data_IF_799407522742
#
_entry.id   IF_799407522742
#
_cell.length_a   1.000
_cell.length_b   1.000
_cell.length_c   1.000
_cell.angle_alpha   90.00
_cell.angle_beta   90.00
_cell.angle_gamma   90.00
#
_symmetry.space_group_name_H-M   'P 1'
#
loop_
_entity.id
_entity.type
_entity.pdbx_description
1 polymer ?
#
# COMPACT_ATOMS: atom_id res chain seq x y z
N UNK A 1 2.60 7.35 -7.25
CA UNK A 1 3.03 7.16 -7.83
C UNK A 1 4.59 6.95 -7.78
N UNK A 2 5.10 8.18 -8.05
CA UNK A 2 6.54 8.42 -8.62
C UNK A 2 7.50 8.26 -7.19
N UNK A 3 7.14 7.92 -5.95
CA UNK A 3 7.71 7.59 -4.75
C UNK A 3 8.04 6.22 -4.52
N UNK A 4 6.24 5.62 -5.30
CA UNK A 4 6.79 4.19 -5.40
C UNK A 4 7.69 3.65 -6.12
N UNK A 5 7.85 4.04 -7.03
CA UNK A 5 8.65 3.53 -8.20
C UNK A 5 9.99 4.13 -7.76
N UNK A 6 10.58 5.26 -6.97
CA UNK A 6 12.07 5.53 -6.63
C UNK A 6 12.44 4.74 -5.21
N UNK A 7 11.35 3.79 -4.58
CA UNK A 7 11.65 2.80 -3.87
C UNK A 7 11.52 1.62 -4.41
N UNK A 8 10.74 1.29 -5.59
CA UNK A 8 11.11 0.61 -6.36
C UNK A 8 12.23 -0.02 -6.77
N UNK A 9 12.60 1.46 -7.14
CA UNK A 9 13.89 1.50 -7.85
C UNK A 9 14.24 0.33 -8.68
N UNK A 10 15.13 -0.09 -9.13
CA UNK A 10 15.33 -1.16 -10.37
C UNK A 10 15.23 -2.46 -9.85
N UNK A 11 14.18 -2.99 -10.28
CA UNK A 11 13.60 -4.12 -10.23
C UNK A 11 13.86 -5.68 -11.38
N UNK A 12 14.94 -5.28 -12.17
CA UNK A 12 15.39 -5.98 -13.37
C UNK A 12 16.21 -7.41 -12.18
N UNK A 13 15.99 -8.06 -12.67
CA UNK A 13 16.26 -9.31 -12.29
C UNK A 13 15.70 -9.89 -10.76
N UNK A 14 14.63 -9.29 -10.41
CA UNK A 14 13.83 -9.62 -8.99
C UNK A 14 12.66 -10.16 -9.62
N UNK A 15 12.03 -11.22 -8.16
CA UNK A 15 11.05 -11.78 -8.11
C UNK A 15 9.86 -10.78 -7.04
N UNK A 16 9.26 -10.62 -7.90
CA UNK A 16 8.20 -9.75 -7.66
C UNK A 16 6.64 -10.29 -6.81
N UNK A 17 6.09 -10.34 -5.87
CA UNK A 17 4.72 -10.30 -5.53
C UNK A 17 4.07 -9.28 -5.27
N UNK A 18 2.81 -8.41 -6.08
CA UNK A 18 1.98 -7.76 -6.34
C UNK A 18 0.67 -8.82 -5.36
N UNK A 19 0.41 -7.92 -3.95
CA UNK A 19 -0.79 -8.57 -3.09
C UNK A 19 -1.61 -7.41 -3.00
N UNK A 20 -2.94 -8.22 -3.23
CA UNK A 20 -4.49 -8.06 -3.54
C UNK A 20 -4.52 -6.91 -4.92
N UNK A 21 -3.91 -7.63 -5.83
CA UNK A 21 -3.56 -6.45 -7.59
C UNK A 21 -4.99 -6.05 -7.70
N UNK A 22 -6.19 -6.39 -7.30
CA UNK A 22 -7.67 -6.25 -7.85
C UNK A 22 -7.61 -6.32 -9.68
N UNK A 23 -7.81 -5.22 -10.20
CA UNK A 23 -7.86 -5.33 -11.74
C UNK A 23 -6.05 -4.76 -12.18
N UNK A 24 -5.54 -4.62 -11.41
CA UNK A 24 -3.98 -3.88 -11.93
C UNK A 24 -4.19 -2.47 -11.78
N UNK A 25 -2.87 -1.46 -11.61
CA UNK A 25 -2.86 -0.33 -12.21
C UNK A 25 -1.52 -0.24 -12.89
N UNK A 26 -1.16 0.93 -13.21
CA UNK A 26 -0.33 1.31 -14.41
C UNK A 26 1.13 1.23 -13.83
N UNK A 27 1.14 0.77 -12.39
CA UNK A 27 2.40 0.48 -11.60
C UNK A 27 2.48 -0.50 -11.55
N UNK A 28 1.51 -1.63 -11.51
CA UNK A 28 1.78 -3.26 -11.16
C UNK A 28 2.24 -3.78 -12.97
N UNK A 29 1.45 -3.13 -13.77
CA UNK A 29 1.99 -3.38 -15.07
C UNK A 29 3.78 -2.96 -15.32
N UNK A 30 3.65 -2.07 -14.73
CA UNK A 30 5.08 -1.18 -15.06
C UNK A 30 6.23 -2.16 -14.40
N UNK A 31 6.31 -2.58 -13.01
CA UNK A 31 7.21 -3.64 -12.23
C UNK A 31 6.93 -4.95 -13.34
N UNK A 32 5.33 -5.67 -13.81
CA UNK A 32 5.59 -6.48 -14.09
C UNK A 32 6.38 -6.72 -15.40
N UNK A 33 6.63 -5.48 -16.36
CA UNK A 33 7.45 -5.58 -17.80
C UNK A 33 8.42 -5.24 -17.02
N UNK A 34 9.08 -4.96 -16.08
CA UNK A 34 10.67 -4.39 -15.61
C UNK A 34 11.40 -6.06 -14.73
N UNK A 35 10.23 -6.67 -14.16
CA UNK A 35 10.53 -7.75 -13.14
C UNK A 35 11.49 -9.12 -13.71
N UNK A 36 11.94 -9.43 -13.50
CA UNK A 36 12.24 -11.32 -14.04
C UNK A 36 11.14 -12.13 -13.77
N UNK A 37 10.11 -12.03 -12.66
CA UNK A 37 9.32 -13.34 -12.61
C UNK A 37 8.36 -12.38 -11.34
N UNK A 38 6.72 -11.78 -11.96
CA UNK A 38 5.66 -11.47 -11.30
C UNK A 38 4.84 -12.45 -10.83
N UNK A 39 4.51 -12.19 -9.39
CA UNK A 39 3.16 -12.54 -9.47
C UNK A 39 2.30 -11.97 -8.38
N UNK A 40 1.09 -11.85 -8.58
CA UNK A 40 0.06 -11.02 -8.37
C UNK A 40 -0.90 -11.82 -7.88
N UNK A 41 -1.39 -11.70 -6.72
CA UNK A 41 -2.17 -12.63 -6.12
C UNK A 41 -3.70 -11.81 -5.43
N UNK A 42 -4.94 -12.57 -5.46
CA UNK A 42 -6.15 -11.65 -4.80
C UNK A 42 -7.25 -12.91 -4.41
N UNK A 43 -7.96 -12.26 -3.52
CA UNK A 43 -8.74 -13.23 -2.97
C UNK A 43 -10.30 -13.63 -4.03
N UNK A 44 -10.07 -12.74 -4.95
CA UNK A 44 -10.77 -12.65 -6.10
C UNK A 44 -10.94 -13.13 -7.19
N UNK A 45 -11.45 -14.49 -7.88
CA UNK A 45 -11.06 -15.46 -9.08
C UNK A 45 -11.14 -14.40 -10.06
N UNK A 46 -12.22 -13.54 -10.13
CA UNK A 46 -12.74 -12.93 -11.36
C UNK A 46 -11.30 -11.53 -11.54
N UNK A 47 -11.03 -11.37 -10.24
CA UNK A 47 -10.10 -9.76 -10.50
C UNK A 47 -8.78 -10.06 -10.95
N UNK A 48 -8.27 -11.34 -10.38
CA UNK A 48 -7.12 -12.05 -10.90
C UNK A 48 -7.01 -12.63 -12.22
N UNK A 49 -8.17 -13.04 -12.30
CA UNK A 49 -8.53 -13.51 -13.81
C UNK A 49 -8.34 -12.17 -14.86
N UNK A 50 -8.69 -11.37 -14.34
CA UNK A 50 -8.82 -9.80 -15.45
C UNK A 50 -7.86 -9.32 -15.48
N UNK A 51 -6.80 -9.78 -14.20
CA UNK A 51 -5.70 -8.94 -14.62
C UNK A 51 -4.70 -9.84 -15.28
N UNK A 52 -4.98 -10.92 -14.89
CA UNK A 52 -4.01 -12.41 -15.72
C UNK A 52 -4.31 -11.96 -17.46
N UNK A 53 -5.62 -11.65 -17.68
CA UNK A 53 -5.86 -11.21 -19.49
C UNK A 53 -4.77 -9.58 -19.48
N UNK A 54 -5.12 -8.82 -18.84
CA UNK A 54 -4.24 -7.91 -18.98
C UNK A 54 -2.71 -7.86 -19.00
N UNK A 55 -2.19 -9.24 -18.40
CA UNK A 55 -0.93 -9.41 -18.38
C UNK A 55 -0.34 -10.00 -19.69
N UNK A 56 -1.51 -11.19 -20.38
CA UNK A 56 -1.27 -11.67 -21.54
C UNK A 56 -1.41 -10.50 -22.78
N UNK A 57 -2.33 -10.11 -22.44
CA UNK A 57 -2.29 -8.77 -23.80
C UNK A 57 -1.20 -7.75 -24.22
N UNK A 58 -0.58 -7.70 -23.18
CA UNK A 58 0.79 -7.02 -22.62
C UNK A 58 1.89 -7.84 -22.96
N UNK A 59 2.02 -9.24 -23.17
CA UNK A 59 2.44 -10.44 -23.97
C UNK A 59 4.01 -10.62 -22.72
N UNK A 60 3.64 -10.56 -21.59
CA UNK A 60 4.22 -10.77 -20.52
C UNK A 60 4.19 -12.31 -19.76
N UNK A 61 4.28 -12.92 -20.67
CA UNK A 61 4.34 -14.76 -20.42
C UNK A 61 4.94 -15.05 -18.97
N UNK A 62 6.18 -14.12 -18.07
CA UNK A 62 6.50 -14.49 -16.89
C UNK A 62 5.86 -13.99 -15.99
N UNK A 63 4.92 -13.21 -16.55
CA UNK A 63 3.91 -12.42 -15.31
C UNK A 63 3.09 -13.39 -14.75
N UNK A 64 1.97 -13.80 -13.35
CA UNK A 64 1.11 -14.17 -13.58
C UNK A 64 -0.01 -13.92 -12.24
N UNK A 65 -1.12 -13.71 -12.70
CA UNK A 65 -1.95 -13.34 -11.83
C UNK A 65 -2.86 -14.79 -11.52
N UNK A 66 -3.24 -14.72 -10.07
CA UNK A 66 -4.26 -16.04 -10.03
C UNK A 66 -4.79 -15.52 -8.36
N UNK A 67 -5.87 -16.67 -8.53
CA UNK A 67 -6.59 -16.31 -7.02
C UNK A 67 -5.58 -16.90 -5.54
N UNK A 68 -5.15 -16.35 -4.87
CA UNK A 68 -4.68 -17.02 -3.64
C UNK A 68 -4.68 -16.15 -2.06
N UNK A 69 -5.12 -17.33 -0.99
CA UNK A 69 -4.98 -16.38 0.28
C UNK A 69 -3.64 -16.21 0.27
N UNK A 70 -3.22 -15.24 0.88
CA UNK A 70 -1.67 -15.14 1.42
C UNK A 70 -1.33 -15.93 2.45
N UNK A 71 -2.43 -15.86 3.28
CA UNK A 71 -1.76 -16.23 4.89
C UNK A 71 -2.43 -17.63 4.84
N UNK A 72 -3.03 -18.46 3.69
CA UNK A 72 -3.26 -20.19 3.72
C UNK A 72 -1.76 -20.72 3.39
N UNK A 73 -2.08 -22.09 3.97
CA UNK A 73 -0.47 -23.30 3.80
C UNK A 73 -0.70 -23.22 2.31
N UNK A 74 -1.28 -23.17 1.55
CA UNK A 74 -1.40 -23.72 -0.27
C UNK A 74 -0.97 -22.88 -0.78
N UNK A 75 -0.54 -21.49 -0.32
CA UNK A 75 -0.24 -20.16 -1.64
C UNK A 75 1.83 -21.09 -0.57
N UNK A 76 2.48 -21.37 -1.27
CA UNK A 76 3.77 -21.93 -1.16
C UNK A 76 4.94 -20.87 -1.78
N UNK A 77 5.14 -19.92 -2.70
CA UNK A 77 5.68 -19.32 -3.24
C UNK A 77 6.47 -18.43 -2.06
N UNK A 78 7.93 -18.52 -2.23
CA UNK A 78 8.59 -17.60 -1.68
C UNK A 78 9.94 -17.17 -2.22
N UNK A 79 10.85 -16.47 -1.02
CA UNK A 79 12.00 -15.56 -1.94
C UNK A 79 11.72 -14.89 -2.85
N UNK A 80 10.73 -14.04 -2.10
CA UNK A 80 10.53 -12.52 -3.46
C UNK A 80 11.51 -11.47 -2.76
N UNK A 81 12.10 -10.81 -4.16
CA UNK A 81 13.33 -9.66 -3.48
C UNK A 81 11.87 -8.38 -3.11
N UNK A 82 10.40 -8.11 -3.64
CA UNK A 82 9.59 -7.15 -3.49
C UNK A 82 8.84 -7.89 -3.27
N UNK A 83 7.52 -7.54 -2.01
CA UNK A 83 6.36 -7.21 -1.94
C UNK A 83 5.43 -6.08 -2.11
N UNK A 84 5.23 -5.68 -2.78
CA UNK A 84 4.23 -4.91 -3.47
C UNK A 84 2.81 -4.76 -2.45
N UNK A 85 2.22 -4.29 -1.88
CA UNK A 85 0.67 -4.08 -1.28
C UNK A 85 0.32 -2.86 -1.12
N UNK A 86 -0.14 -2.56 -2.26
CA UNK A 86 -1.05 -1.32 -2.59
C UNK A 86 -2.82 -1.24 -1.73
N UNK A 87 -2.73 -0.80 -0.63
CA UNK A 87 -3.99 -0.55 -0.16
C UNK A 87 -4.85 -2.14 0.51
N UNK A 88 -3.56 -2.70 0.66
CA UNK A 88 -4.09 -4.10 1.51
C UNK A 88 -3.86 -4.89 2.83
N UNK A 89 -2.71 -4.23 3.40
CA UNK A 89 -2.45 -4.68 4.39
C UNK A 89 -3.65 -4.17 5.77
N UNK A 90 -3.91 -2.79 5.47
CA UNK A 90 -5.31 -2.81 6.19
C UNK A 90 -6.62 -3.67 6.37
N UNK A 91 -6.35 -4.59 5.35
CA UNK A 91 -7.91 -5.91 5.35
C UNK A 91 -7.23 -7.01 6.54
N UNK A 92 -6.10 -7.22 6.67
CA UNK A 92 -5.44 -8.15 7.67
C UNK A 92 -6.07 -7.68 9.02
N UNK A 93 -7.01 -8.40 9.45
CA UNK A 93 -7.58 -8.68 11.17
C UNK A 93 -6.63 -8.61 11.84
N UNK A 94 -5.59 -9.53 11.74
CA UNK A 94 -3.92 -10.19 12.10
C UNK A 94 -3.06 -9.62 11.63
N UNK A 95 -2.86 -8.80 11.85
CA UNK A 95 -1.74 -7.75 11.57
C UNK A 95 -0.45 -8.38 11.82
N UNK A 96 -0.29 -8.65 12.59
CA UNK A 96 1.24 -9.54 12.82
C UNK A 96 1.43 -10.66 12.03
N UNK A 97 0.62 -11.38 12.48
CA UNK A 97 0.61 -12.51 11.62
C UNK A 97 0.37 -12.26 9.97
N UNK A 98 -0.11 -11.00 9.03
CA UNK A 98 0.42 -10.81 8.26
C UNK A 98 2.07 -10.14 8.23
N UNK A 99 2.35 -9.69 8.80
CA UNK A 99 3.81 -9.23 8.89
C UNK A 99 4.61 -10.56 8.63
N UNK A 100 4.40 -11.59 9.79
CA UNK A 100 5.29 -12.72 10.00
C UNK A 100 5.04 -13.36 8.86
N UNK A 101 3.99 -13.87 8.10
CA UNK A 101 4.19 -14.55 6.81
C UNK A 101 4.73 -13.72 5.69
N UNK A 102 4.58 -12.10 5.28
CA UNK A 102 5.39 -11.36 5.07
C UNK A 102 6.90 -11.25 4.91
N UNK A 103 7.48 -11.25 6.21
CA UNK A 103 8.64 -11.69 6.86
C UNK A 103 9.48 -12.94 6.10
N UNK A 104 8.24 -13.94 6.39
CA UNK A 104 8.88 -15.62 5.80
C UNK A 104 8.95 -15.72 4.09
N UNK A 105 8.28 -14.97 3.31
CA UNK A 105 8.07 -14.50 1.84
C UNK A 105 9.06 -13.89 1.52
N UNK A 106 9.76 -13.41 2.14
CA UNK A 106 10.71 -12.46 1.53
C UNK A 106 12.23 -13.17 1.99
N UNK A 107 12.88 -12.47 0.78
CA UNK A 107 14.10 -12.82 0.87
C UNK A 107 15.13 -11.66 1.71
N UNK A 108 15.70 -12.52 2.96
CA UNK A 108 17.11 -11.60 3.33
C UNK A 108 17.21 -10.26 2.91
N UNK A 109 17.14 -9.34 3.08
CA UNK A 109 17.39 -7.80 2.60
C UNK A 109 16.40 -7.40 1.48
N UNK A 110 15.47 -8.60 1.65
CA UNK A 110 14.02 -8.60 0.69
C UNK A 110 13.10 -7.23 1.42
N UNK A 111 12.54 -6.18 0.34
CA UNK A 111 11.55 -5.06 0.96
C UNK A 111 9.99 -5.38 0.98
N UNK A 112 9.15 -5.35 1.35
CA UNK A 112 7.93 -4.60 1.34
C UNK A 112 7.43 -3.42 1.31
N UNK A 113 7.04 -2.95 0.17
CA UNK A 113 6.33 -1.37 -0.21
C UNK A 113 4.97 -1.25 0.06
N UNK A 114 4.16 -0.67 0.77
CA UNK A 114 2.79 -0.47 1.52
C UNK A 114 2.01 0.96 1.19
N UNK A 115 0.77 1.36 0.82
CA UNK A 115 0.43 2.27 1.10
C UNK A 115 -0.83 1.89 1.84
N UNK A 116 -1.53 2.42 3.34
CA UNK A 116 -2.56 2.33 4.00
C UNK A 116 -3.33 3.22 4.33
N UNK A 117 -4.77 3.42 4.70
CA UNK A 117 -5.28 4.13 5.22
C UNK A 117 -4.64 4.80 6.70
N UNK A 118 -4.69 6.23 7.33
CA UNK A 118 -4.27 5.92 8.36
C UNK A 118 -5.51 6.85 9.21
N UNK A 119 -5.73 6.20 10.71
CA UNK A 119 -6.69 6.36 11.38
C UNK A 119 -6.45 7.09 12.85
N UNK A 120 -5.16 7.99 12.79
CA UNK A 120 -4.90 8.81 13.96
C UNK A 120 -5.62 10.20 13.75
N UNK A 121 -5.93 10.64 13.16
CA UNK A 121 -6.86 11.91 12.92
C UNK A 121 -7.88 11.79 14.04
N UNK A 122 -8.15 12.89 14.68
CA UNK A 122 -9.30 13.02 15.46
C UNK A 122 -10.93 12.56 14.77
N UNK A 123 -10.51 13.68 13.71
CA UNK A 123 -12.04 14.21 13.33
C UNK A 123 -11.45 13.21 11.91
N UNK A 124 -11.04 12.15 11.41
CA UNK A 124 -10.97 11.26 10.56
C UNK A 124 -11.83 10.13 11.02
N UNK A 125 -11.34 9.68 12.42
CA UNK A 125 -12.12 9.04 13.51
C UNK A 125 -12.78 9.06 13.23
N UNK A 126 -13.48 10.26 14.16
CA UNK A 126 -14.87 10.56 14.22
C UNK A 126 -15.99 10.56 12.97
N UNK A 127 -15.52 10.89 11.53
CA UNK A 127 -16.17 10.89 10.17
C UNK A 127 -16.22 9.67 9.71
N UNK A 128 -15.09 8.10 10.27
CA UNK A 128 -15.48 7.16 10.05
C UNK A 128 -16.06 6.58 11.16
N UNK A 129 -16.28 6.96 12.26
CA UNK A 129 -17.60 6.72 13.14
C UNK A 129 -18.70 6.70 12.80
N UNK A 130 -18.76 7.93 12.16
CA UNK A 130 -20.66 8.47 11.79
C UNK A 130 -20.80 7.85 10.62
N UNK A 131 -19.64 7.43 9.29
CA UNK A 131 -20.23 6.64 8.32
C UNK A 131 -19.89 4.99 8.56
N UNK A 132 -19.40 4.65 9.60
CA UNK A 132 -19.64 3.13 9.60
C UNK A 132 -20.35 2.19 9.55
N UNK A 133 -22.19 2.85 9.93
CA UNK A 133 -23.15 2.07 10.22
C UNK A 133 -23.84 1.72 8.64
N UNK A 134 -22.93 2.62 7.34
CA UNK A 134 -23.48 2.69 6.14
C UNK A 134 -22.39 2.25 5.40
N UNK A 135 -21.57 1.40 5.49
CA UNK A 135 -20.40 0.86 5.04
C UNK A 135 -20.43 -0.64 4.74
N UNK A 136 -20.68 -1.58 3.89
CA UNK A 136 -21.29 -2.80 3.86
C UNK A 136 -19.60 -3.36 4.31
N UNK A 137 -18.32 -2.72 3.88
CA UNK A 137 -17.07 -3.50 4.11
C UNK A 137 -16.24 -3.01 5.73
N UNK A 138 -17.16 -2.09 5.99
CA UNK A 138 -16.49 -1.67 7.67
C UNK A 138 -15.92 -2.87 8.90
N UNK A 139 -16.67 -3.84 8.82
CA UNK A 139 -16.04 -5.12 9.30
C UNK A 139 -14.65 -5.95 8.56
N UNK A 140 -14.36 -5.21 7.70
CA UNK A 140 -13.25 -5.61 7.17
C UNK A 140 -11.59 -4.82 6.50
N UNK A 141 -12.05 -3.99 7.77
CA UNK A 141 -11.35 -2.60 7.60
C UNK A 141 -10.43 -2.38 9.03
N UNK A 142 -9.31 -2.39 8.93
CA UNK A 142 -8.86 -1.86 10.18
C UNK A 142 -7.20 -1.02 9.77
N UNK A 143 -7.79 0.16 9.44
CA UNK A 143 -6.97 1.18 9.49
C UNK A 143 -5.78 1.56 10.38
N UNK A 144 -4.73 1.91 9.76
CA UNK A 144 -3.51 1.93 10.46
C UNK A 144 -3.26 2.92 11.64
N UNK A 145 -3.07 2.35 12.65
CA UNK A 145 -2.86 2.83 13.86
C UNK A 145 -1.60 3.43 14.49
N UNK A 146 -1.18 3.89 15.63
CA UNK A 146 0.64 4.14 16.45
C UNK A 146 0.49 2.89 16.54
N UNK A 147 -0.04 1.91 17.08
CA UNK A 147 0.46 0.64 17.38
C UNK A 147 1.01 -0.52 16.36
N UNK A 148 0.67 0.03 15.33
CA UNK A 148 0.64 -0.44 13.45
C UNK A 148 2.52 -0.74 13.50
N UNK A 149 2.51 0.74 13.41
CA UNK A 149 4.39 0.89 13.66
C UNK A 149 5.32 0.54 14.44
N UNK A 150 4.56 -0.12 15.98
CA UNK A 150 5.13 -1.21 17.01
C UNK A 150 5.53 -2.17 16.09
N UNK A 151 4.26 -3.16 15.89
CA UNK A 151 4.12 -4.28 15.11
C UNK A 151 5.54 -4.60 13.90
N UNK A 152 5.38 -3.26 12.81
CA UNK A 152 6.11 -3.45 11.96
C UNK A 152 7.69 -3.57 12.46
N UNK A 153 7.98 -2.58 13.37
CA UNK A 153 9.37 -2.00 13.73
C UNK A 153 9.53 -4.12 14.45
N UNK A 154 8.68 -4.85 14.93
CA UNK A 154 9.55 -5.65 15.31
C UNK A 154 9.83 -6.74 14.93
N UNK A 155 9.59 -6.77 13.76
CA UNK A 155 9.95 -7.54 12.15
C UNK A 155 10.31 -7.18 11.01
N UNK A 156 10.14 -5.69 10.76
CA UNK A 156 10.88 -4.88 9.73
C UNK A 156 11.58 -3.93 10.18
N UNK A 157 12.62 -3.60 9.71
CA UNK A 157 12.90 -2.28 9.61
C UNK A 157 12.30 -1.00 8.72
N UNK A 158 11.78 -0.24 9.36
CA UNK A 158 11.35 0.50 8.55
C UNK A 158 12.06 1.56 7.76
N UNK A 159 12.69 1.01 6.60
CA UNK A 159 13.64 2.42 5.88
C UNK A 159 12.90 3.58 5.32
N UNK A 160 11.91 3.89 4.98
CA UNK A 160 11.22 5.17 4.54
C UNK A 160 9.74 5.11 4.52
N UNK A 161 9.01 6.38 5.10
CA UNK A 161 7.99 6.75 5.47
C UNK A 161 7.29 8.01 5.26
N UNK A 162 6.07 8.04 4.28
CA UNK A 162 5.74 9.04 3.61
C UNK A 162 3.77 9.00 4.46
N UNK A 163 3.34 10.24 5.03
CA UNK A 163 1.92 10.47 5.05
C UNK A 163 2.07 11.48 4.13
N UNK A 164 0.65 11.36 3.55
CA UNK A 164 0.01 12.23 2.40
C UNK A 164 -1.58 12.77 2.86
N UNK A 165 -1.77 13.34 2.92
CA UNK A 165 -3.57 14.45 3.00
C UNK A 165 -3.26 14.74 4.64
N UNK A 166 -2.06 15.42 4.95
CA UNK A 166 -1.92 15.81 6.44
C UNK A 166 -2.52 17.03 6.22
N UNK A 167 -1.75 18.53 5.73
CA UNK A 167 -2.80 19.86 5.74
C UNK A 167 -3.10 19.91 4.70
N UNK A 168 -3.23 18.99 3.40
CA UNK A 168 -3.72 19.12 1.85
C UNK A 168 -4.88 18.77 2.18
N UNK A 169 -5.37 17.76 3.01
CA UNK A 169 -7.26 17.74 3.40
C UNK A 169 -8.11 18.54 3.20
N UNK A 170 -7.35 20.02 4.14
CA UNK A 170 -8.18 20.67 4.29
C UNK A 170 -8.49 21.71 2.85
N UNK A 171 -8.08 21.40 1.62
CA UNK A 171 -8.06 22.01 0.38
C UNK A 171 -9.33 21.43 0.07
N UNK A 172 -10.04 20.41 0.45
CA UNK A 172 -11.01 19.50 -0.32
C UNK A 172 -12.38 20.59 0.18
N UNK A 173 -12.60 20.54 1.24
CA UNK A 173 -14.17 21.73 1.36
C UNK A 173 -14.01 23.18 0.91
N UNK A 174 -12.44 23.42 0.53
CA UNK A 174 -12.72 24.72 -0.53
C UNK A 174 -12.45 24.67 -2.15
N UNK A 175 -13.02 23.65 -2.44
CA UNK A 175 -13.06 23.37 -3.37
C UNK A 175 -14.46 24.03 -3.84
N UNK A 176 -15.71 24.12 -2.76
CA UNK A 176 -17.15 24.06 -3.34
C UNK A 176 -17.17 25.82 -3.42
N UNK A 177 -15.83 26.68 -2.43
CA UNK A 177 -15.73 28.33 -2.85
C UNK A 177 -15.16 28.84 -3.87
N UNK A 178 -14.02 27.91 -3.94
CA UNK A 178 -13.10 28.48 -5.45
C UNK A 178 -12.01 27.41 -5.25
N UNK A 179 -12.30 26.52 -6.41
CA UNK A 179 -11.55 25.32 -7.06
C UNK A 179 -10.33 26.21 -6.87
N UNK A 180 -10.20 27.24 -8.45
CA UNK A 180 -8.67 27.96 -8.16
C UNK A 180 -7.88 28.08 -7.58
N UNK A 181 -8.18 28.37 -6.10
CA UNK A 181 -7.56 28.67 -5.20
C UNK A 181 -7.14 27.24 -4.09
N UNK A 182 -8.48 26.61 -4.13
CA UNK A 182 -8.04 25.40 -3.50
C UNK A 182 -7.00 24.17 -4.20
N UNK A 183 -6.98 24.50 -5.07
CA UNK A 183 -5.99 24.01 -6.13
C UNK A 183 -4.60 24.25 -5.44
N UNK A 184 -4.57 25.96 -5.43
CA UNK A 184 -3.36 26.34 -5.11
C UNK A 184 -3.26 26.36 -4.08
N UNK A 185 -3.88 26.20 -3.03
CA UNK A 185 -3.61 26.48 -1.51
C UNK A 185 -2.98 24.56 -1.30
N UNK A 186 -4.11 23.87 -2.11
CA UNK A 186 -3.63 22.24 -1.59
C UNK A 186 -1.90 21.54 -2.56
N UNK A 187 -1.91 22.28 -3.45
CA UNK A 187 -0.49 22.15 -4.13
C UNK A 187 0.62 22.84 -2.73
N UNK A 188 0.21 23.49 -2.59
CA UNK A 188 1.20 23.96 -1.36
C UNK A 188 1.85 23.12 -0.13
N UNK A 189 0.47 22.83 0.48
CA UNK A 189 0.02 22.19 1.56
C UNK A 189 0.62 20.41 1.59
N UNK A 190 0.52 20.02 0.32
CA UNK A 190 0.61 18.86 -0.13
C UNK A 190 2.57 18.67 -0.36
N UNK A 191 2.89 20.04 -1.11
CA UNK A 191 4.19 19.85 -0.97
C UNK A 191 5.13 19.88 0.60
N UNK A 192 4.28 20.59 1.76
CA UNK A 192 4.59 20.73 3.04
C UNK A 192 4.41 19.03 3.58
N UNK A 193 3.43 18.10 3.46
CA UNK A 193 3.29 17.32 3.59
C UNK A 193 4.38 16.40 3.95
N UNK A 194 4.97 16.40 2.31
CA UNK A 194 5.85 15.35 1.83
C UNK A 194 7.06 15.54 2.46
N UNK A 195 7.34 17.28 2.90
CA UNK A 195 8.61 17.73 3.69
C UNK A 195 8.39 17.39 5.10
N UNK A 196 7.67 17.39 5.82
CA UNK A 196 6.98 17.33 7.16
C UNK A 196 7.05 15.49 7.45
N UNK A 197 6.22 15.17 6.57
CA UNK A 197 5.72 13.79 7.08
C UNK A 197 6.43 12.84 6.68
N UNK A 198 7.45 12.68 6.59
CA UNK A 198 8.31 11.54 5.99
C UNK A 198 9.35 10.69 7.11
N UNK A 199 8.70 11.16 8.37
CA UNK A 199 9.00 10.02 9.53
C UNK A 199 8.12 9.82 10.46
N UNK A 200 8.39 8.91 11.07
CA UNK A 200 7.54 8.50 11.99
C UNK A 200 7.00 9.43 13.93
N UNK A 201 7.00 10.33 13.10
CA UNK A 201 6.63 11.84 14.27
C UNK A 201 5.44 12.19 13.96
N UNK A 202 5.17 13.03 15.42
CA UNK A 202 3.65 13.90 15.26
C UNK A 202 2.86 14.36 13.93
N UNK A 203 3.31 15.29 12.90
CA UNK A 203 3.01 15.41 12.05
C UNK A 203 2.58 14.06 11.06
N UNK A 204 3.50 13.02 10.91
CA UNK A 204 2.74 11.71 10.35
C UNK A 204 1.62 11.73 10.90
N UNK A 205 1.36 11.35 11.97
CA UNK A 205 -0.19 11.08 12.43
C UNK A 205 -1.56 11.88 12.91
N UNK A 206 -1.12 13.48 11.75
CA UNK A 206 -2.24 14.14 10.84
C UNK A 206 -2.40 13.74 9.63
N UNK A 207 -1.77 12.88 9.12
CA UNK A 207 -2.21 12.14 7.65
C UNK A 207 -3.77 11.26 7.37
N UNK A 208 -3.36 11.08 6.35
CA UNK A 208 -5.21 10.36 6.03
C UNK A 208 -4.67 8.91 5.55
N UNK A 209 -3.36 8.97 4.91
CA UNK A 209 -2.39 7.99 4.43
C UNK A 209 -1.09 7.66 4.64
N UNK A 210 -0.53 6.82 4.88
CA UNK A 210 0.72 6.06 4.86
C UNK A 210 1.36 5.39 3.94
N UNK A 211 2.13 6.24 2.87
CA UNK A 211 2.95 4.64 2.53
C UNK A 211 4.61 4.45 2.82
N UNK A 212 5.35 3.17 2.88
CA UNK A 212 6.02 2.75 3.93
C UNK A 212 7.05 1.92 3.08
N UNK A 213 8.30 2.15 3.30
CA UNK A 213 8.65 0.92 2.76
C UNK A 213 9.68 0.24 3.73
N UNK A 214 9.31 -1.02 3.79
CA UNK A 214 10.00 -1.61 4.75
C UNK A 214 11.04 -3.25 4.40
N UNK A 215 12.06 -3.34 5.12
CA UNK A 215 13.04 -4.16 4.85
C UNK A 215 13.32 -5.28 5.84
N UNK A 216 13.18 -6.32 5.13
CA UNK A 216 13.36 -7.43 5.90
C UNK A 216 15.31 -7.53 6.44
N UNK A 217 15.75 -7.72 7.82
CA UNK A 217 17.08 -8.02 8.05
C UNK A 217 17.17 -9.25 8.30
#
# INVERSE_FOLDING_TARGET
>A
DELHQVWLGDVAGSKVLDLGVGCGNALSIDIARRCREYHAIDLSERLAASFQQALLAEGLQHARSYRADFLADDFAERDFDIIYALGVAHHFEDFDLFLATAQQRLKPGGRMITYDPLNTFWASRLLRAMFRPFQNDAAWEWPFARRNFELIGRRFRIAAVQGTLGRSKWAFPLVVLSPQWAIRRGRRAHLRDLADCNRIAPPLFRCLHVTMCLVRE
#
